data_IF_890983242839
#
_entry.id   IF_890983242839
#
_cell.length_a   1.000
_cell.length_b   1.000
_cell.length_c   1.000
_cell.angle_alpha   90.00
_cell.angle_beta   90.00
_cell.angle_gamma   90.00
#
_symmetry.space_group_name_H-M   'P 1'
#
loop_
_entity.id
_entity.type
_entity.pdbx_description
1 polymer ?
#
# COMPACT_ATOMS: atom_id res chain seq x y z
N UNK A 1 21.23 -11.39 22.40
CA UNK A 1 19.87 -12.20 22.96
C UNK A 1 19.15 -12.84 22.22
N UNK A 2 19.00 -14.29 22.54
CA UNK A 2 18.37 -15.19 22.11
C UNK A 2 16.88 -15.35 21.37
N UNK A 3 16.58 -15.37 20.81
CA UNK A 3 14.87 -15.47 20.23
C UNK A 3 14.11 -16.56 19.97
N UNK A 4 13.23 -16.99 20.56
CA UNK A 4 13.11 -18.14 20.69
C UNK A 4 11.67 -18.64 19.91
N UNK A 5 11.34 -18.93 18.53
CA UNK A 5 10.49 -18.87 17.41
C UNK A 5 9.34 -17.30 17.66
N UNK A 6 10.37 -16.85 17.65
CA UNK A 6 9.80 -15.23 17.29
C UNK A 6 8.72 -14.84 16.40
N UNK A 7 7.97 -14.11 16.51
CA UNK A 7 6.09 -13.99 15.55
C UNK A 7 7.01 -12.51 14.49
N UNK A 8 7.42 -12.75 13.51
CA UNK A 8 7.61 -11.71 12.41
C UNK A 8 6.69 -10.67 12.28
N UNK A 9 5.23 -11.38 12.20
CA UNK A 9 4.26 -10.95 11.63
C UNK A 9 4.29 -10.57 10.09
N UNK A 10 5.04 -10.91 9.39
CA UNK A 10 5.43 -10.62 8.16
C UNK A 10 4.52 -11.85 7.36
N UNK A 11 3.99 -11.59 5.91
CA UNK A 11 3.05 -11.95 5.20
C UNK A 11 3.77 -12.72 4.53
N UNK A 12 4.16 -14.40 4.06
CA UNK A 12 5.28 -14.61 2.80
C UNK A 12 4.36 -16.14 2.53
N UNK A 13 5.12 -16.73 1.41
CA UNK A 13 4.57 -17.85 1.24
C UNK A 13 5.89 -18.77 1.17
N UNK A 14 5.97 -20.04 1.72
CA UNK A 14 6.42 -20.96 1.89
C UNK A 14 6.88 -21.61 0.21
N UNK A 15 7.83 -21.60 -0.49
CA UNK A 15 7.94 -22.73 -1.14
C UNK A 15 8.76 -23.31 -1.35
N UNK A 16 8.32 -25.11 -1.38
CA UNK A 16 9.36 -25.86 -1.23
C UNK A 16 9.71 -26.69 -2.52
N UNK A 17 9.65 -25.82 -3.30
CA UNK A 17 9.48 -26.27 -4.92
C UNK A 17 11.28 -26.23 -5.15
N UNK A 18 12.25 -26.53 -6.08
CA UNK A 18 13.55 -26.84 -6.34
C UNK A 18 14.14 -25.12 -6.74
N UNK A 19 15.16 -24.79 -6.96
CA UNK A 19 15.77 -23.51 -6.89
C UNK A 19 16.29 -23.44 -8.49
N UNK A 20 16.35 -23.19 -8.97
CA UNK A 20 17.19 -22.86 -10.73
C UNK A 20 18.66 -22.46 -10.43
N UNK A 21 18.73 -21.72 -9.40
CA UNK A 21 20.61 -21.84 -8.65
C UNK A 21 21.02 -22.83 -7.96
N UNK A 22 20.29 -24.52 -8.07
CA UNK A 22 20.80 -25.74 -7.55
C UNK A 22 20.65 -25.94 -5.84
N UNK A 23 20.45 -24.94 -5.28
CA UNK A 23 20.13 -24.79 -3.84
C UNK A 23 19.02 -25.15 -3.46
N UNK A 24 18.64 -26.80 -3.03
CA UNK A 24 17.72 -27.40 -1.78
C UNK A 24 17.41 -28.09 -0.52
N UNK A 25 18.75 -27.03 -0.33
CA UNK A 25 18.96 -27.37 1.03
C UNK A 25 17.69 -27.11 2.47
N UNK A 26 17.13 -25.89 1.81
CA UNK A 26 15.74 -24.68 2.46
C UNK A 26 14.90 -24.56 1.65
N UNK A 27 13.56 -24.62 1.95
CA UNK A 27 12.51 -23.95 1.25
C UNK A 27 12.88 -22.43 0.88
N UNK A 28 11.87 -21.90 -0.46
CA UNK A 28 12.58 -20.75 -0.74
C UNK A 28 11.30 -20.07 0.39
N UNK A 29 11.82 -18.91 0.61
CA UNK A 29 11.09 -17.54 0.90
C UNK A 29 10.52 -16.62 0.05
N UNK A 30 9.21 -16.65 -0.32
CA UNK A 30 9.06 -15.86 -1.29
C UNK A 30 9.02 -14.17 -0.89
N UNK A 31 8.66 -13.41 -1.65
CA UNK A 31 8.95 -12.14 -0.92
C UNK A 31 7.72 -11.90 -0.38
N UNK A 32 8.12 -10.93 0.78
CA UNK A 32 7.31 -10.28 2.12
C UNK A 32 6.52 -9.34 0.95
N UNK A 33 4.97 -9.77 1.32
CA UNK A 33 3.90 -9.06 1.20
C UNK A 33 3.50 -7.90 1.85
N UNK A 34 3.80 -7.65 2.95
CA UNK A 34 3.38 -7.23 4.16
C UNK A 34 3.46 -7.71 5.68
N UNK A 35 3.00 -6.50 6.17
CA UNK A 35 2.70 -7.36 7.80
C UNK A 35 1.00 -7.56 7.93
N UNK A 36 1.09 -8.48 8.56
CA UNK A 36 -0.42 -8.80 9.50
C UNK A 36 -1.05 -7.16 10.03
N UNK A 37 0.02 -6.97 10.54
CA UNK A 37 -0.39 -5.34 11.85
C UNK A 37 -0.85 -4.29 10.50
N UNK A 38 0.09 -3.89 9.64
CA UNK A 38 -0.16 -3.17 8.71
C UNK A 38 -1.51 -2.74 8.00
N UNK A 39 -2.52 -4.14 8.28
CA UNK A 39 -3.79 -3.78 7.71
C UNK A 39 -4.79 -3.25 8.52
N UNK A 40 -5.74 -2.44 7.46
CA UNK A 40 -6.33 -1.32 8.04
C UNK A 40 -7.91 -1.83 7.90
N UNK A 41 -8.67 -1.45 9.04
CA UNK A 41 -10.24 -1.88 8.77
C UNK A 41 -11.03 -0.65 8.26
N UNK A 42 -11.65 -0.84 7.42
CA UNK A 42 -12.49 0.53 6.91
C UNK A 42 -13.63 0.24 6.29
N UNK A 43 -15.48 0.72 7.11
CA UNK A 43 -16.08 -0.02 6.83
C UNK A 43 -16.81 -1.46 6.70
N UNK A 44 -15.98 -1.82 7.09
CA UNK A 44 -15.90 -3.41 7.46
C UNK A 44 -15.35 -4.13 6.05
N UNK A 45 -14.61 -3.56 5.83
CA UNK A 45 -13.87 -3.99 4.54
C UNK A 45 -12.11 -4.08 5.37
N UNK A 46 -11.42 -4.90 5.08
CA UNK A 46 -10.03 -4.77 5.11
C UNK A 46 -8.90 -4.66 4.18
N UNK A 47 -8.25 -3.43 4.74
CA UNK A 47 -7.43 -2.78 3.41
C UNK A 47 -6.48 -3.37 3.38
N UNK A 48 -5.06 -3.30 2.80
CA UNK A 48 -4.17 -4.06 2.94
C UNK A 48 -2.90 -2.65 1.83
N UNK A 49 -1.81 -1.52 2.77
CA UNK A 49 -1.50 -0.49 1.95
C UNK A 49 -0.43 -1.06 1.48
N UNK A 50 -0.20 -2.24 0.92
CA UNK A 50 0.49 -2.78 -0.17
C UNK A 50 -0.26 -3.35 -1.69
N UNK A 51 -2.08 -3.62 -1.83
CA UNK A 51 -2.42 -3.68 -2.11
C UNK A 51 -2.95 -2.48 -3.04
N UNK A 52 -2.61 -1.56 -2.76
CA UNK A 52 -3.02 0.33 -2.80
C UNK A 52 -1.51 0.41 -3.86
N UNK A 53 -0.20 -0.11 -2.92
CA UNK A 53 0.99 0.13 -3.23
C UNK A 53 1.29 -0.70 -5.13
N UNK A 54 0.85 -1.67 -4.78
CA UNK A 54 0.93 -2.73 -6.02
C UNK A 54 0.31 -1.92 -7.37
N UNK A 55 -1.14 -1.50 -6.71
CA UNK A 55 -2.03 -0.66 -8.31
C UNK A 55 -1.05 0.72 -8.44
N UNK A 56 -0.31 1.29 -7.83
CA UNK A 56 -0.05 2.69 -7.76
C UNK A 56 1.49 2.60 -8.74
N UNK A 57 2.11 1.48 -8.67
CA UNK A 57 3.08 1.09 -9.00
C UNK A 57 3.29 0.58 -10.29
N UNK A 58 2.49 0.74 -10.97
CA UNK A 58 1.89 0.41 -12.71
C UNK A 58 1.96 1.97 -13.09
N UNK A 59 2.28 2.56 -12.58
CA UNK A 59 2.28 4.49 -13.37
C UNK A 59 3.65 4.35 -13.05
N UNK A 60 4.09 4.90 -13.86
CA UNK A 60 5.47 5.19 -14.18
C UNK A 60 5.06 6.83 -13.42
N UNK A 61 4.05 7.60 -14.10
CA UNK A 61 3.93 9.19 -13.89
C UNK A 61 3.84 9.49 -12.11
N UNK A 62 3.79 8.31 -11.75
CA UNK A 62 3.06 8.28 -9.75
C UNK A 62 4.40 8.05 -9.02
N UNK A 63 4.95 9.53 -8.07
CA UNK A 63 6.18 9.92 -7.96
C UNK A 63 5.74 9.23 -6.17
N UNK A 64 4.83 9.22 -5.29
CA UNK A 64 5.08 9.03 -4.02
C UNK A 64 2.85 9.09 -4.22
N UNK A 65 2.68 8.46 -2.88
CA UNK A 65 1.07 8.48 -2.18
C UNK A 65 1.34 8.24 -0.81
N UNK A 66 0.12 9.39 -0.63
CA UNK A 66 -0.12 8.94 0.79
C UNK A 66 -1.97 8.44 1.27
N UNK A 67 -1.98 8.02 2.58
CA UNK A 67 -3.38 7.41 2.49
C UNK A 67 -3.83 7.95 4.02
N UNK A 68 -4.34 8.43 3.58
CA UNK A 68 -4.94 9.24 5.49
C UNK A 68 -6.02 8.78 5.82
N UNK A 69 -6.02 8.03 6.74
CA UNK A 69 -7.38 7.43 7.59
C UNK A 69 -8.35 8.23 8.90
N UNK A 70 -9.17 8.39 8.14
CA UNK A 70 -9.89 9.17 9.01
C UNK A 70 -10.95 8.65 10.06
N UNK A 71 -10.69 8.05 11.30
CA UNK A 71 -11.50 7.48 11.86
C UNK A 71 -12.76 8.56 12.66
N UNK A 72 -13.86 8.44 12.53
CA UNK A 72 -15.14 8.96 13.31
C UNK A 72 -15.88 7.88 13.52
N UNK A 73 -16.69 8.58 14.41
CA UNK A 73 -17.80 7.19 14.71
C UNK A 73 -19.16 7.15 13.79
N UNK A 74 -18.93 8.36 12.84
CA UNK A 74 -20.63 7.95 12.35
C UNK A 74 -19.65 8.32 10.81
N UNK A 75 -18.51 9.58 10.43
CA UNK A 75 -18.04 9.08 9.31
C UNK A 75 -16.34 9.05 8.82
N UNK A 76 -16.27 7.86 8.81
CA UNK A 76 -15.10 7.40 8.47
C UNK A 76 -14.56 7.53 7.23
N UNK A 77 -13.58 8.12 6.57
CA UNK A 77 -13.05 8.47 5.42
C UNK A 77 -11.78 8.10 4.88
N UNK A 78 -11.52 7.44 3.74
CA UNK A 78 -10.14 7.06 3.35
C UNK A 78 -9.97 7.86 2.54
N UNK A 79 -8.90 9.12 2.47
CA UNK A 79 -8.26 10.08 1.16
C UNK A 79 -6.86 9.47 1.02
N UNK A 80 -6.84 9.06 -0.32
CA UNK A 80 -5.26 8.77 -0.71
C UNK A 80 -4.99 9.93 -1.80
N UNK A 81 -3.50 10.61 -1.34
CA UNK A 81 -3.47 11.29 -2.02
C UNK A 81 -2.32 11.16 -3.21
N UNK A 82 -1.88 11.10 -3.83
CA UNK A 82 -1.51 10.92 -5.07
C UNK A 82 -0.74 11.98 -5.37
N UNK A 83 1.34 11.95 -5.71
CA UNK A 83 1.72 13.10 -6.18
C UNK A 83 2.22 12.67 -7.26
N UNK A 84 1.51 13.27 -8.58
CA UNK A 84 2.45 13.15 -9.79
C UNK A 84 3.82 13.24 -10.16
N UNK A 85 4.28 13.45 -11.12
CA UNK A 85 5.60 13.82 -12.04
C UNK A 85 5.01 15.28 -12.39
N UNK A 86 6.21 16.00 -12.65
CA UNK A 86 5.50 17.34 -13.04
C UNK A 86 5.02 17.40 -14.69
N UNK A 87 4.35 18.31 -14.97
CA UNK A 87 3.56 17.47 -16.38
C UNK A 87 2.83 16.02 -16.70
N UNK A 88 2.68 15.57 -15.87
CA UNK A 88 2.29 13.92 -15.87
C UNK A 88 0.76 14.45 -16.03
N UNK A 89 0.21 15.38 -15.18
CA UNK A 89 -1.14 15.10 -14.45
C UNK A 89 -2.11 15.55 -15.74
N UNK A 90 -3.14 14.47 -16.49
CA UNK A 90 -3.71 14.51 -17.10
C UNK A 90 -4.89 13.72 -16.85
N UNK A 91 -6.57 14.61 -17.68
CA UNK A 91 -7.39 13.86 -17.58
C UNK A 91 -7.61 12.16 -17.51
N UNK A 92 -7.32 11.81 -18.73
CA UNK A 92 -6.78 10.34 -19.10
C UNK A 92 -6.02 9.52 -17.90
N UNK A 93 -4.70 10.02 -17.34
CA UNK A 93 -4.22 9.32 -16.35
C UNK A 93 -4.85 9.36 -14.97
N UNK A 94 -5.29 10.28 -14.57
CA UNK A 94 -6.30 10.34 -13.65
C UNK A 94 -7.75 9.34 -13.33
N UNK A 95 -8.43 9.14 -14.87
CA UNK A 95 -9.46 7.90 -15.02
C UNK A 95 -9.09 6.80 -14.55
N UNK A 96 -7.18 6.42 -15.21
CA UNK A 96 -6.76 5.06 -15.65
C UNK A 96 -6.35 4.83 -14.01
N UNK A 97 -5.86 5.33 -13.25
CA UNK A 97 -4.88 5.51 -11.44
C UNK A 97 -6.66 5.02 -11.03
N UNK A 98 -7.87 6.02 -11.20
CA UNK A 98 -8.89 5.28 -10.20
C UNK A 98 -9.60 4.05 -10.95
N UNK A 99 -9.88 4.00 -12.15
CA UNK A 99 -10.07 2.28 -12.26
C UNK A 99 -9.33 1.54 -11.81
N UNK A 100 -8.26 1.66 -11.91
CA UNK A 100 -6.83 0.36 -11.45
C UNK A 100 -7.10 -0.18 -9.87
N UNK A 101 -7.41 1.48 -9.37
CA UNK A 101 -7.65 1.66 -7.93
C UNK A 101 -8.67 0.87 -7.77
N UNK A 102 -10.21 0.66 -8.44
CA UNK A 102 -11.39 0.18 -8.24
C UNK A 102 -10.97 -1.40 -8.45
N UNK A 103 -10.44 -1.68 -9.91
CA UNK A 103 -10.36 -2.73 -9.90
C UNK A 103 -9.63 -3.66 -8.84
N UNK A 104 -8.88 -3.14 -7.87
CA UNK A 104 -7.96 -3.40 -7.09
C UNK A 104 -8.34 -3.90 -5.88
N UNK A 105 -9.21 -2.80 -5.12
CA UNK A 105 -10.02 -2.20 -4.51
C UNK A 105 -11.27 -2.79 -4.49
N UNK A 106 -11.64 -3.86 -4.41
CA UNK A 106 -13.29 -4.25 -4.80
C UNK A 106 -14.15 -4.17 -3.87
N UNK A 107 -13.88 -3.53 -3.16
CA UNK A 107 -14.78 -3.49 -1.32
C UNK A 107 -15.33 -2.14 -1.35
N UNK A 108 -14.00 -0.90 -1.63
CA UNK A 108 -14.51 0.50 -1.67
C UNK A 108 -13.79 1.34 -2.80
N UNK A 109 -13.99 2.65 -2.85
CA UNK A 109 -13.48 3.33 -3.39
C UNK A 109 -12.65 4.70 -2.58
N UNK A 110 -11.52 4.75 -2.23
CA UNK A 110 -10.91 5.75 -1.56
C UNK A 110 -11.16 7.16 -2.45
N UNK A 111 -11.37 8.18 -1.44
CA UNK A 111 -11.34 9.74 -2.22
C UNK A 111 -10.01 9.81 -2.97
N UNK A 112 -9.72 10.34 -4.00
CA UNK A 112 -8.60 10.41 -4.46
C UNK A 112 -8.53 12.21 -4.79
N UNK A 113 -6.89 12.48 -4.43
CA UNK A 113 -6.72 13.75 -4.72
C UNK A 113 -5.40 13.67 -5.48
N UNK A 114 -5.42 14.47 -6.16
CA UNK A 114 -3.91 14.07 -7.04
C UNK A 114 -3.22 15.49 -6.65
N UNK A 115 -2.07 15.80 -6.63
CA UNK A 115 -1.21 16.86 -5.40
C UNK A 115 0.08 16.68 -6.32
N UNK A 116 0.26 18.03 -6.70
CA UNK A 116 1.77 18.44 -7.16
C UNK A 116 3.05 17.59 -6.76
N UNK A 117 4.28 17.48 -7.38
CA UNK A 117 5.28 16.59 -7.10
C UNK A 117 5.68 17.41 -6.27
N UNK A 118 6.33 16.96 -5.13
CA UNK A 118 7.06 17.36 -3.39
C UNK A 118 5.94 18.26 -2.67
N UNK A 119 4.45 17.38 -2.66
CA UNK A 119 3.99 18.29 -1.92
C UNK A 119 3.65 17.33 -0.61
N UNK A 120 4.40 16.36 -0.99
CA UNK A 120 4.22 14.97 -0.24
C UNK A 120 5.27 14.93 1.24
N UNK A 121 5.28 14.46 2.28
CA UNK A 121 6.62 14.42 3.21
C UNK A 121 7.49 13.31 2.76
N UNK A 122 8.90 13.70 3.01
CA UNK A 122 9.68 12.35 2.44
C UNK A 122 10.36 11.82 3.67
N UNK A 123 10.56 10.60 3.20
CA UNK A 123 10.93 9.64 4.52
C UNK A 123 12.65 9.18 3.86
N UNK A 124 13.44 9.27 5.09
CA UNK A 124 14.80 8.54 4.86
C UNK A 124 14.81 7.47 5.53
N UNK A 125 13.70 7.08 6.01
CA UNK A 125 13.60 5.32 6.21
C UNK A 125 12.52 4.64 5.90
N UNK A 126 11.52 4.00 6.31
CA UNK A 126 10.48 3.30 5.85
C UNK A 126 9.55 4.02 5.66
N UNK A 127 8.78 4.21 4.53
CA UNK A 127 7.78 5.23 4.33
C UNK A 127 6.37 5.14 4.95
N UNK A 128 6.44 6.05 5.69
CA UNK A 128 5.07 6.12 6.52
C UNK A 128 4.05 6.53 6.03
N UNK A 129 3.32 6.05 4.66
CA UNK A 129 2.52 6.32 3.82
C UNK A 129 0.83 6.25 4.67
N UNK A 130 0.72 5.09 5.61
CA UNK A 130 -0.48 5.60 6.25
C UNK A 130 -0.45 6.32 7.34
N UNK A 131 -1.53 7.35 7.54
CA UNK A 131 -1.64 8.32 8.44
C UNK A 131 -2.87 8.01 9.01
N UNK A 132 -3.40 7.83 10.03
CA UNK A 132 -4.63 7.83 11.27
C UNK A 132 -4.58 9.15 11.87
N UNK A 133 -5.77 9.40 11.00
CA UNK A 133 -6.43 10.58 12.05
C UNK A 133 -7.62 10.44 12.57
N UNK A 134 -7.86 10.79 14.25
CA UNK A 134 -8.67 10.60 14.87
C UNK A 134 -9.37 11.74 14.98
N UNK A 135 -10.73 11.85 14.88
CA UNK A 135 -11.52 13.26 14.95
C UNK A 135 -12.18 12.99 16.21
N UNK A 136 -12.30 13.65 17.04
CA UNK A 136 -13.22 13.74 18.24
C UNK A 136 -14.76 13.88 18.11
#
# INVERSE_FOLDING_TARGET
MPLLRYRMRDITKIDDSGCECGRNAFPRCMWITGRVDDMIYYKGAKVWPSAIHAALHKFDEIKEYQLIVTKSPYDSELLLKIELKDGADTPYLREEVVRELKRTLVFFTPRVEFVKEGTLPRYEGKAKRVVVQEVA
#
